data_IF_768156011981
#
_entry.id   IF_768156011981
#
_cell.length_a   1.000
_cell.length_b   1.000
_cell.length_c   1.000
_cell.angle_alpha   90.00
_cell.angle_beta   90.00
_cell.angle_gamma   90.00
#
_symmetry.space_group_name_H-M   'P 1'
#
loop_
_entity.id
_entity.type
_entity.pdbx_description
1 polymer ?
#
# COMPACT_ATOMS: atom_id res chain seq x y z
N UNK A 1 -1.65 1.22 -42.49
CA UNK A 1 -0.83 0.89 -42.77
C UNK A 1 -0.98 -0.08 -43.83
N UNK A 2 0.04 -0.75 -44.44
CA UNK A 2 -0.56 -2.32 -45.11
C UNK A 2 0.37 -3.04 -44.30
N UNK A 3 -0.37 -4.23 -44.10
CA UNK A 3 -0.23 -5.59 -43.54
C UNK A 3 1.13 -5.88 -44.14
N UNK A 4 2.15 -6.04 -43.17
CA UNK A 4 3.39 -6.48 -43.30
C UNK A 4 3.58 -7.57 -43.19
N UNK A 5 3.49 -8.73 -44.30
CA UNK A 5 3.67 -9.96 -43.75
C UNK A 5 4.39 -10.65 -42.90
N UNK A 6 4.07 -11.17 -41.56
CA UNK A 6 5.23 -11.94 -40.82
C UNK A 6 6.03 -13.26 -42.07
N UNK A 7 5.60 -13.39 -42.93
CA UNK A 7 6.35 -14.87 -43.19
C UNK A 7 7.10 -14.23 -44.50
N UNK A 8 7.71 -12.88 -44.95
CA UNK A 8 8.60 -12.48 -45.00
C UNK A 8 9.47 -11.76 -43.93
N UNK A 9 9.12 -11.71 -43.18
CA UNK A 9 9.80 -10.66 -41.92
C UNK A 9 10.68 -12.44 -40.91
N UNK A 10 10.16 -13.34 -41.08
CA UNK A 10 10.94 -14.60 -40.24
C UNK A 10 11.74 -15.15 -41.22
N UNK A 11 11.35 -15.19 -42.74
CA UNK A 11 12.13 -15.45 -43.43
C UNK A 11 13.94 -15.09 -44.18
N UNK A 12 13.43 -13.84 -43.47
CA UNK A 12 14.81 -12.58 -43.41
C UNK A 12 15.37 -13.17 -42.11
N UNK A 13 14.56 -12.81 -40.46
CA UNK A 13 15.23 -13.30 -39.65
C UNK A 13 16.27 -14.68 -39.91
N UNK A 14 15.29 -16.06 -40.24
CA UNK A 14 16.08 -17.05 -40.24
C UNK A 14 17.10 -17.18 -41.33
N UNK A 15 17.47 -16.18 -42.36
CA UNK A 15 18.37 -16.00 -43.20
C UNK A 15 19.70 -15.37 -42.16
N UNK A 16 19.75 -14.95 -40.83
CA UNK A 16 20.83 -14.89 -40.44
C UNK A 16 21.57 -15.90 -39.21
N UNK A 17 22.67 -16.09 -39.78
CA UNK A 17 23.32 -17.24 -39.16
C UNK A 17 23.83 -16.93 -37.67
N UNK A 18 22.70 -18.36 -37.10
CA UNK A 18 23.01 -18.97 -35.28
C UNK A 18 24.80 -18.35 -35.13
N UNK A 19 24.75 -17.32 -33.93
CA UNK A 19 25.88 -16.80 -33.48
C UNK A 19 26.30 -16.13 -34.03
N UNK A 20 26.04 -15.37 -34.98
CA UNK A 20 27.07 -14.67 -35.66
C UNK A 20 26.94 -13.06 -34.77
N UNK A 21 25.65 -12.61 -33.88
CA UNK A 21 25.28 -11.47 -32.98
C UNK A 21 26.33 -11.94 -31.38
N UNK A 22 27.32 -11.43 -31.70
CA UNK A 22 27.54 -12.02 -30.05
C UNK A 22 27.87 -10.59 -29.13
N UNK A 23 28.15 -9.85 -29.48
CA UNK A 23 27.96 -8.02 -29.19
C UNK A 23 26.93 -7.46 -29.44
N UNK A 24 26.73 -6.81 -28.39
CA UNK A 24 24.92 -6.43 -28.03
C UNK A 24 24.89 -4.91 -29.20
N UNK A 25 26.02 -4.05 -29.88
CA UNK A 25 25.90 -3.23 -30.67
C UNK A 25 25.76 -4.23 -31.73
N UNK A 26 26.21 -5.01 -32.21
CA UNK A 26 25.99 -5.72 -33.47
C UNK A 26 24.32 -5.96 -33.68
N UNK A 27 24.18 -6.39 -32.83
CA UNK A 27 22.51 -6.57 -32.59
C UNK A 27 21.58 -5.27 -32.46
N UNK A 28 21.85 -4.31 -31.92
CA UNK A 28 21.52 -3.40 -31.81
C UNK A 28 21.19 -3.09 -33.53
N UNK A 29 22.31 -3.09 -33.72
CA UNK A 29 22.54 -2.22 -35.74
C UNK A 29 21.70 -2.86 -36.04
N UNK A 30 21.87 -3.85 -36.39
CA UNK A 30 21.36 -5.40 -37.14
C UNK A 30 19.61 -5.10 -37.10
N UNK A 31 19.21 -4.85 -35.94
CA UNK A 31 17.45 -4.39 -35.06
C UNK A 31 17.53 -3.27 -36.06
N UNK A 32 17.86 -2.18 -36.06
CA UNK A 32 17.73 -0.80 -36.57
C UNK A 32 17.76 -0.95 -38.22
N UNK A 33 18.52 -1.81 -38.62
CA UNK A 33 18.97 -2.11 -40.20
C UNK A 33 17.22 -2.59 -40.44
N UNK A 34 17.32 -3.61 -39.68
CA UNK A 34 15.95 -4.45 -40.43
C UNK A 34 14.65 -3.83 -39.68
N UNK A 35 14.46 -3.04 -38.96
CA UNK A 35 13.06 -2.33 -38.46
C UNK A 35 12.64 -0.89 -39.91
N UNK A 36 14.38 -0.40 -40.42
CA UNK A 36 14.42 0.42 -41.50
C UNK A 36 14.03 -0.51 -42.89
N UNK A 37 14.19 -1.78 -42.87
CA UNK A 37 13.45 -2.31 -44.22
C UNK A 37 12.29 -2.64 -44.19
N UNK A 38 11.38 -2.69 -42.51
CA UNK A 38 10.06 -2.75 -42.92
C UNK A 38 9.56 -1.23 -43.05
N UNK A 39 9.85 -0.38 -43.04
CA UNK A 39 9.44 0.76 -42.87
C UNK A 39 8.89 1.66 -41.16
N UNK A 40 9.44 0.56 -40.49
CA UNK A 40 9.04 1.01 -38.65
C UNK A 40 10.06 1.72 -38.09
N UNK A 41 10.09 2.66 -37.80
CA UNK A 41 11.00 3.85 -36.81
C UNK A 41 11.18 2.93 -35.95
N UNK A 42 13.01 3.18 -35.27
CA UNK A 42 13.71 2.52 -34.52
C UNK A 42 13.39 2.67 -33.44
N UNK A 43 12.64 3.89 -32.86
CA UNK A 43 12.48 5.32 -31.56
C UNK A 43 10.89 5.41 -31.52
N UNK A 44 10.14 4.49 -32.14
CA UNK A 44 8.93 4.83 -32.32
C UNK A 44 7.91 3.71 -32.69
N UNK A 45 7.35 2.59 -32.27
CA UNK A 45 7.15 1.62 -32.66
C UNK A 45 5.76 1.94 -33.16
N UNK A 46 5.12 0.83 -34.06
CA UNK A 46 3.45 1.63 -34.22
C UNK A 46 2.32 1.35 -32.99
N UNK A 47 1.24 2.13 -32.94
CA UNK A 47 0.41 1.91 -32.31
C UNK A 47 -0.98 0.14 -32.40
N UNK A 48 -0.56 0.04 -33.56
CA UNK A 48 -1.61 -1.16 -33.83
C UNK A 48 -0.61 -2.41 -33.77
N UNK A 49 -1.71 -3.14 -33.12
CA UNK A 49 -1.30 -4.61 -32.87
C UNK A 49 -0.29 -5.09 -33.99
N UNK A 50 -0.84 -5.11 -35.11
CA UNK A 50 0.09 -5.68 -36.40
C UNK A 50 1.46 -5.15 -36.26
N UNK A 51 1.70 -4.57 -36.23
CA UNK A 51 2.85 -3.30 -36.35
C UNK A 51 3.73 -3.52 -34.86
N UNK A 52 3.18 -3.70 -33.28
CA UNK A 52 3.63 -4.18 -32.51
C UNK A 52 4.36 -5.43 -32.63
N UNK A 53 3.72 -6.41 -33.02
CA UNK A 53 3.95 -8.15 -33.23
C UNK A 53 5.38 -8.39 -34.37
N UNK A 54 5.04 -7.40 -35.35
CA UNK A 54 6.50 -7.35 -36.24
C UNK A 54 6.95 -6.61 -35.45
N UNK A 55 7.22 -5.41 -34.52
CA UNK A 55 8.63 -5.25 -34.16
C UNK A 55 9.31 -5.93 -33.38
N UNK A 56 8.36 -6.59 -32.34
CA UNK A 56 8.65 -7.33 -31.03
C UNK A 56 9.09 -8.52 -31.93
N UNK A 57 9.03 -9.44 -33.51
CA UNK A 57 9.40 -10.44 -33.84
C UNK A 57 10.76 -10.19 -34.40
N UNK A 58 11.06 -9.14 -34.56
CA UNK A 58 12.22 -7.98 -34.87
C UNK A 58 13.37 -7.78 -33.86
N UNK A 59 13.35 -7.51 -33.01
CA UNK A 59 14.11 -7.09 -31.55
C UNK A 59 14.09 -8.60 -31.06
N UNK A 60 13.12 -9.36 -30.69
CA UNK A 60 13.45 -10.54 -30.27
C UNK A 60 14.10 -11.66 -31.23
N UNK A 61 13.71 -11.49 -32.42
CA UNK A 61 14.21 -12.92 -32.96
C UNK A 61 15.45 -12.64 -33.74
N UNK A 62 16.27 -11.65 -33.90
CA UNK A 62 17.32 -11.76 -34.38
C UNK A 62 18.01 -12.26 -33.87
N UNK A 63 18.75 -13.71 -34.63
CA UNK A 63 19.93 -14.60 -33.73
C UNK A 63 19.06 -15.75 -33.16
N UNK A 64 17.83 -15.80 -32.83
CA UNK A 64 17.23 -16.61 -32.49
C UNK A 64 16.81 -18.06 -33.31
N UNK A 65 16.79 -19.77 -33.52
CA UNK A 65 16.60 -20.54 -34.16
C UNK A 65 15.22 -20.71 -35.01
N UNK A 66 15.28 -21.25 -35.70
CA UNK A 66 13.93 -21.27 -37.34
C UNK A 66 12.76 -21.85 -36.17
N UNK A 67 13.01 -22.69 -34.91
CA UNK A 67 11.86 -23.41 -34.43
C UNK A 67 11.34 -22.37 -33.56
N UNK A 68 12.23 -21.75 -33.21
CA UNK A 68 11.45 -20.42 -31.91
C UNK A 68 11.09 -19.39 -33.07
N UNK A 69 11.22 -19.24 -34.03
CA UNK A 69 10.48 -17.89 -34.89
C UNK A 69 9.29 -18.96 -35.63
N UNK A 70 9.16 -19.82 -36.19
CA UNK A 70 8.01 -20.53 -36.13
C UNK A 70 6.76 -21.09 -35.29
N UNK A 71 7.50 -20.99 -34.28
CA UNK A 71 6.72 -20.82 -32.41
C UNK A 71 5.54 -19.65 -32.50
N UNK A 72 6.65 -18.28 -32.94
CA UNK A 72 5.33 -17.13 -33.06
C UNK A 72 4.82 -16.75 -34.34
N UNK A 73 4.90 -17.56 -35.55
CA UNK A 73 4.29 -17.56 -36.69
C UNK A 73 2.67 -18.68 -36.36
N UNK A 74 2.59 -19.32 -35.48
CA UNK A 74 1.42 -19.94 -35.29
C UNK A 74 0.04 -18.96 -34.90
N UNK A 75 -0.77 -19.75 -35.85
CA UNK A 75 -2.22 -18.16 -36.06
C UNK A 75 -2.38 -18.47 -33.94
N UNK A 76 -2.84 -19.62 -33.61
CA UNK A 76 -3.32 -19.54 -32.26
C UNK A 76 -2.66 -18.47 -31.36
N UNK A 77 -1.03 -18.74 -31.50
CA UNK A 77 -0.29 -18.05 -30.64
C UNK A 77 -0.41 -16.32 -30.96
N UNK A 78 -0.61 -16.04 -32.18
CA UNK A 78 -0.72 -14.56 -32.70
C UNK A 78 -2.11 -14.13 -32.03
N UNK A 79 -3.01 -15.36 -32.45
CA UNK A 79 -4.44 -14.70 -31.63
C UNK A 79 -4.21 -14.55 -30.54
N UNK A 80 -3.66 -15.10 -29.66
CA UNK A 80 -3.80 -14.83 -27.33
C UNK A 80 -2.49 -14.09 -27.69
N UNK A 81 -1.89 -13.43 -28.13
CA UNK A 81 -1.01 -12.06 -28.62
C UNK A 81 -2.15 -11.23 -28.71
N UNK A 82 -2.64 -11.62 -29.90
CA UNK A 82 -4.17 -9.98 -30.19
C UNK A 82 -5.11 -9.77 -29.38
N UNK A 83 -5.87 -11.28 -28.80
CA UNK A 83 -6.29 -11.02 -27.80
C UNK A 83 -5.71 -10.72 -26.24
N UNK A 84 -4.82 -10.70 -26.07
CA UNK A 84 -3.79 -9.84 -24.91
C UNK A 84 -3.63 -8.73 -25.10
N UNK A 85 -3.67 -8.50 -26.28
CA UNK A 85 -3.42 -6.78 -26.82
C UNK A 85 -3.90 -6.12 -26.40
N UNK A 86 -5.99 -6.45 -27.17
CA UNK A 86 -7.21 -6.14 -27.20
C UNK A 86 -7.68 -5.89 -25.95
N UNK A 87 -7.53 -6.64 -24.96
CA UNK A 87 -8.21 -7.16 -23.34
C UNK A 87 -7.23 -6.50 -22.50
N UNK A 88 -5.99 -5.81 -22.58
CA UNK A 88 -4.64 -5.39 -21.77
C UNK A 88 -4.84 -6.57 -20.43
N UNK A 89 -4.56 -8.20 -21.07
CA UNK A 89 -4.68 -9.17 -20.10
C UNK A 89 -3.99 -10.14 -20.37
N UNK A 90 -2.21 -10.05 -19.56
CA UNK A 90 -1.75 -11.31 -19.75
C UNK A 90 -1.44 -12.41 -19.31
N UNK A 91 -2.34 -12.51 -18.41
CA UNK A 91 -3.06 -13.93 -18.13
C UNK A 91 -3.81 -15.15 -19.40
N UNK A 92 -3.89 -14.07 -20.09
CA UNK A 92 -4.72 -15.07 -21.43
C UNK A 92 -3.53 -15.73 -22.04
N UNK A 93 -2.63 -14.65 -21.89
CA UNK A 93 -1.23 -15.13 -22.87
C UNK A 93 0.00 -16.31 -22.12
N UNK A 94 -0.09 -16.25 -20.83
CA UNK A 94 0.06 -17.51 -20.12
C UNK A 94 -0.37 -18.50 -20.35
N UNK A 95 -1.66 -18.03 -19.86
CA UNK A 95 -2.45 -19.75 -19.98
C UNK A 95 -2.27 -20.38 -21.92
N UNK A 96 -2.78 -19.56 -22.66
CA UNK A 96 -2.48 -20.23 -24.00
C UNK A 96 -1.17 -20.41 -24.34
N UNK A 97 -0.35 -20.08 -23.94
CA UNK A 97 1.04 -20.62 -23.80
C UNK A 97 1.53 -21.35 -23.50
N UNK A 98 0.91 -21.69 -22.29
CA UNK A 98 1.31 -23.36 -21.43
C UNK A 98 0.36 -24.31 -21.97
N UNK A 99 -0.97 -24.10 -22.50
CA UNK A 99 -1.61 -24.92 -23.26
C UNK A 99 -1.10 -25.79 -24.70
N UNK A 100 -0.69 -24.36 -25.33
CA UNK A 100 -0.16 -24.69 -26.52
C UNK A 100 1.53 -25.44 -26.28
N UNK A 101 2.08 -25.23 -25.55
CA UNK A 101 3.65 -25.02 -25.58
C UNK A 101 3.54 -26.89 -25.16
N UNK A 102 2.83 -27.49 -24.06
CA UNK A 102 2.59 -28.87 -23.95
C UNK A 102 1.87 -29.53 -24.80
N UNK A 103 0.91 -29.42 -25.63
CA UNK A 103 0.57 -30.35 -26.71
C UNK A 103 0.82 -30.18 -28.12
N UNK A 104 1.81 -29.51 -28.27
CA UNK A 104 2.08 -29.31 -29.67
C UNK A 104 3.66 -30.45 -30.26
N UNK A 105 3.47 -30.29 -31.01
CA UNK A 105 4.54 -31.28 -32.07
C UNK A 105 6.21 -30.48 -31.89
N UNK A 106 6.04 -29.14 -31.87
CA UNK A 106 6.62 -27.37 -31.95
C UNK A 106 7.41 -27.64 -30.65
N UNK A 107 6.78 -27.58 -29.45
CA UNK A 107 7.19 -27.73 -27.99
C UNK A 107 8.14 -28.28 -28.00
N UNK A 108 7.76 -29.97 -28.69
CA UNK A 108 8.43 -30.77 -28.12
C UNK A 108 10.26 -30.76 -29.12
N UNK A 109 9.82 -30.27 -30.32
CA UNK A 109 10.89 -30.13 -31.48
C UNK A 109 11.85 -28.76 -30.50
N UNK A 110 11.81 -28.06 -29.86
CA UNK A 110 12.43 -27.00 -29.14
C UNK A 110 12.98 -27.33 -27.84
N UNK A 111 12.06 -28.19 -27.04
CA UNK A 111 13.09 -29.19 -26.46
C UNK A 111 13.96 -30.35 -26.67
N UNK A 112 13.98 -31.10 -27.55
CA UNK A 112 14.89 -31.99 -28.07
C UNK A 112 16.19 -31.11 -28.55
N UNK A 113 16.12 -29.35 -28.79
CA UNK A 113 17.16 -28.69 -29.00
C UNK A 113 17.76 -28.32 -28.03
N UNK A 114 17.30 -28.85 -26.59
CA UNK A 114 17.95 -28.39 -25.08
C UNK A 114 17.83 -26.87 -24.69
N UNK A 115 16.43 -26.58 -25.66
CA UNK A 115 16.16 -25.03 -25.15
C UNK A 115 14.44 -25.20 -24.67
N UNK A 116 14.30 -24.63 -23.16
CA UNK A 116 13.31 -24.08 -22.60
C UNK A 116 12.33 -23.74 -23.28
N UNK A 117 11.24 -24.28 -24.02
CA UNK A 117 10.05 -23.13 -24.43
C UNK A 117 9.12 -22.21 -24.17
N UNK A 118 9.39 -22.42 -22.71
CA UNK A 118 8.66 -21.78 -21.68
C UNK A 118 9.23 -20.46 -21.44
N UNK A 119 10.61 -20.54 -21.23
CA UNK A 119 11.67 -19.68 -21.16
C UNK A 119 11.51 -18.49 -22.20
N UNK A 120 11.16 -18.91 -23.26
CA UNK A 120 11.38 -18.25 -24.89
C UNK A 120 10.02 -17.55 -24.83
N UNK A 121 8.96 -18.65 -24.53
CA UNK A 121 7.92 -17.73 -24.81
C UNK A 121 7.51 -16.11 -23.71
N UNK A 122 8.11 -16.69 -22.66
CA UNK A 122 8.29 -15.66 -21.75
C UNK A 122 9.05 -14.56 -22.01
N UNK A 123 10.15 -14.52 -22.27
CA UNK A 123 10.93 -13.72 -23.26
C UNK A 123 10.99 -13.00 -24.22
N UNK A 124 9.88 -13.71 -25.27
CA UNK A 124 9.25 -12.90 -25.95
C UNK A 124 7.88 -11.60 -25.27
N UNK A 125 7.13 -12.70 -24.76
CA UNK A 125 6.17 -11.74 -24.33
C UNK A 125 6.56 -10.55 -23.53
N UNK A 126 7.92 -10.77 -23.16
CA UNK A 126 8.24 -9.50 -22.19
C UNK A 126 9.05 -8.06 -22.78
N UNK A 127 9.14 -8.61 -24.03
CA UNK A 127 9.57 -7.80 -25.57
C UNK A 127 8.55 -7.35 -25.91
N UNK A 128 7.25 -8.04 -26.40
CA UNK A 128 6.52 -7.68 -26.68
C UNK A 128 5.43 -6.54 -25.86
N UNK A 129 5.16 -6.86 -24.15
CA UNK A 129 4.95 -5.71 -23.17
C UNK A 129 5.69 -4.61 -23.40
N UNK A 130 6.75 -4.82 -23.44
CA UNK A 130 7.81 -3.23 -23.46
C UNK A 130 7.63 -2.41 -24.24
N UNK A 131 7.32 -2.88 -25.92
CA UNK A 131 7.32 -2.11 -27.35
C UNK A 131 5.70 -2.32 -26.83
N UNK A 132 5.02 -2.58 -26.71
CA UNK A 132 3.33 -2.08 -26.13
C UNK A 132 3.53 -1.10 -25.29
N UNK A 133 3.89 -1.28 -24.22
CA UNK A 133 4.34 -0.30 -23.55
C UNK A 133 5.01 1.17 -23.59
N UNK A 134 6.08 1.03 -24.67
CA UNK A 134 6.28 1.81 -25.24
C UNK A 134 5.14 2.81 -26.49
N UNK A 135 4.26 2.13 -27.25
CA UNK A 135 3.66 3.07 -27.83
C UNK A 135 2.25 3.49 -26.83
N UNK A 136 2.00 3.16 -25.52
CA UNK A 136 1.40 3.87 -24.18
C UNK A 136 1.99 4.72 -23.94
N UNK A 137 0.66 5.60 -23.64
CA UNK A 137 0.86 7.02 -23.04
C UNK A 137 1.22 6.77 -21.23
N UNK A 138 1.53 7.67 -20.40
CA UNK A 138 1.84 7.58 -18.99
C UNK A 138 0.80 7.07 -18.03
N UNK A 139 -0.66 6.90 -18.80
CA UNK A 139 -1.43 6.35 -17.25
C UNK A 139 -0.79 4.79 -17.67
N UNK A 140 -0.08 3.99 -18.48
CA UNK A 140 -0.01 2.43 -18.61
C UNK A 140 0.84 1.72 -17.71
N UNK A 141 2.03 3.03 -17.46
CA UNK A 141 3.31 2.38 -16.84
C UNK A 141 2.74 2.37 -15.41
N UNK A 142 1.85 3.08 -14.99
CA UNK A 142 1.15 2.46 -13.38
C UNK A 142 0.39 0.85 -13.09
N UNK A 143 -0.29 0.19 -14.03
CA UNK A 143 -0.57 -1.14 -14.07
C UNK A 143 0.65 -1.96 -13.54
N UNK A 144 2.20 -1.45 -14.04
CA UNK A 144 2.92 -2.52 -14.39
C UNK A 144 3.84 -2.48 -12.57
N UNK A 145 3.31 -1.08 -11.69
CA UNK A 145 3.57 -0.87 -10.73
C UNK A 145 2.65 -1.64 -9.16
N UNK A 146 1.46 -1.70 -10.32
CA UNK A 146 0.80 -2.67 -9.41
C UNK A 146 0.93 -4.13 -9.09
N UNK A 147 1.42 -4.63 -10.07
CA UNK A 147 1.97 -5.87 -10.08
C UNK A 147 2.53 -6.36 -9.41
N UNK A 148 3.73 -5.41 -9.24
CA UNK A 148 5.42 -5.01 -8.46
C UNK A 148 4.79 -5.10 -6.77
N UNK A 149 3.82 -4.64 -6.78
CA UNK A 149 3.05 -3.99 -5.23
C UNK A 149 2.35 -5.43 -4.61
N UNK A 150 1.78 -6.28 -5.72
CA UNK A 150 0.59 -7.63 -5.34
C UNK A 150 1.94 -8.55 -5.16
N UNK A 151 3.27 -8.68 -6.15
CA UNK A 151 4.25 -9.63 -5.82
C UNK A 151 4.67 -9.24 -4.07
N UNK A 152 4.62 -8.21 -3.94
CA UNK A 152 5.41 -7.64 -2.30
C UNK A 152 3.96 -7.77 -1.40
N UNK A 153 3.14 -7.62 -1.51
CA UNK A 153 2.07 -8.59 -0.64
C UNK A 153 1.37 -9.85 -0.53
N UNK A 154 2.17 -10.54 -1.65
CA UNK A 154 2.15 -11.49 -1.33
C UNK A 154 3.25 -12.59 -0.60
N UNK A 155 4.65 -11.66 -0.40
CA UNK A 155 5.38 -11.86 0.04
C UNK A 155 5.07 -11.81 1.61
N UNK A 156 4.75 -11.24 1.67
CA UNK A 156 4.37 -10.34 2.93
C UNK A 156 3.13 -11.30 3.69
N UNK A 157 2.10 -12.25 2.97
CA UNK A 157 1.17 -13.04 3.17
C UNK A 157 2.10 -14.18 3.58
N UNK A 158 2.69 -15.04 3.02
CA UNK A 158 3.67 -15.72 3.23
C UNK A 158 4.58 -15.67 4.19
N UNK A 159 5.08 -14.07 4.65
CA UNK A 159 6.00 -14.21 5.64
C UNK A 159 4.92 -14.39 7.05
N UNK A 160 3.86 -13.95 6.96
CA UNK A 160 2.95 -14.12 8.22
C UNK A 160 2.44 -15.44 8.20
N UNK A 161 2.23 -16.20 7.17
CA UNK A 161 1.80 -17.65 7.43
C UNK A 161 2.84 -18.36 8.13
N UNK A 162 3.97 -18.63 7.94
CA UNK A 162 5.44 -18.50 8.80
C UNK A 162 5.33 -17.90 10.11
N UNK A 163 4.52 -17.09 10.35
CA UNK A 163 4.68 -16.72 12.12
C UNK A 163 3.17 -17.25 12.93
N UNK A 164 2.70 -18.31 12.00
CA UNK A 164 1.01 -18.78 12.80
C UNK A 164 1.17 -20.30 13.49
N UNK A 165 2.48 -20.43 13.59
CA UNK A 165 2.49 -21.87 15.15
C UNK A 165 2.63 -21.21 16.28
N UNK A 166 2.57 -19.77 16.51
CA UNK A 166 1.98 -19.64 17.81
C UNK A 166 0.76 -19.24 18.37
N UNK A 167 0.24 -19.90 19.14
CA UNK A 167 -0.95 -19.29 19.85
C UNK A 167 -1.56 -18.34 19.98
N UNK A 168 -0.73 -17.29 20.19
CA UNK A 168 -0.77 -15.95 20.18
C UNK A 168 -1.43 -15.42 18.64
N UNK A 169 -0.71 -15.71 17.73
CA UNK A 169 -0.97 -15.24 16.19
C UNK A 169 -1.84 -16.21 15.86
N UNK A 170 -2.66 -17.19 16.16
CA UNK A 170 -3.84 -17.71 16.22
C UNK A 170 -4.83 -16.92 16.35
N UNK A 171 -5.11 -16.43 17.49
CA UNK A 171 -5.43 -15.47 18.53
C UNK A 171 -5.96 -14.20 17.80
N UNK A 172 -4.98 -13.31 17.40
CA UNK A 172 -4.84 -12.03 16.61
C UNK A 172 -6.07 -12.11 15.40
N UNK A 173 -5.62 -13.46 14.59
CA UNK A 173 -6.58 -13.72 12.98
C UNK A 173 -8.26 -13.96 14.23
N UNK A 174 -8.22 -15.07 14.62
CA UNK A 174 -10.16 -15.10 14.97
C UNK A 174 -10.52 -13.39 15.91
N UNK A 175 -9.84 -12.83 16.05
CA UNK A 175 -10.08 -11.56 16.91
C UNK A 175 -10.68 -10.39 15.46
N UNK A 176 -10.03 -10.92 14.85
CA UNK A 176 -10.10 -10.03 13.30
C UNK A 176 -11.11 -10.28 12.43
N UNK A 177 -11.14 -11.67 12.30
CA UNK A 177 -12.48 -12.20 11.67
C UNK A 177 -13.83 -12.12 12.53
N UNK A 178 -14.34 -12.09 13.47
CA UNK A 178 -15.04 -11.91 14.46
C UNK A 178 -15.77 -10.42 14.27
N UNK A 179 -14.88 -9.48 13.86
CA UNK A 179 -15.35 -8.43 13.85
C UNK A 179 -16.19 -8.00 11.70
N UNK A 180 -16.25 -9.26 10.85
CA UNK A 180 -17.28 -9.49 10.21
C UNK A 180 -18.25 -10.41 10.48
N UNK A 181 -19.36 -9.22 11.08
CA UNK A 181 -20.41 -9.75 11.30
C UNK A 181 -21.63 -11.28 11.72
N UNK A 182 -21.56 -11.35 12.96
CA UNK A 182 -22.05 -12.84 13.19
C UNK A 182 -23.10 -11.94 14.41
N UNK A 183 -24.43 -11.87 14.00
CA UNK A 183 -25.75 -11.68 15.06
C UNK A 183 -25.84 -13.04 15.83
N UNK A 184 -25.55 -13.42 16.86
CA UNK A 184 -25.88 -13.91 18.43
C UNK A 184 -25.21 -13.85 19.51
N UNK A 185 -25.23 -13.41 20.02
CA UNK A 185 -24.95 -13.67 21.74
C UNK A 185 -24.67 -12.20 22.88
N UNK A 186 -25.85 -12.26 23.57
CA UNK A 186 -25.61 -10.88 24.66
C UNK A 186 -25.05 -11.40 25.12
N UNK A 187 -24.24 -10.49 26.28
CA UNK A 187 -23.17 -10.70 28.03
C UNK A 187 -22.16 -10.88 27.23
N UNK A 188 -21.22 -12.52 26.51
CA UNK A 188 -20.15 -12.35 26.57
C UNK A 188 -19.25 -11.84 25.37
N UNK A 189 -19.57 -10.73 24.30
CA UNK A 189 -19.44 -10.49 23.25
C UNK A 189 -19.13 -8.86 23.94
N UNK A 190 -19.53 -8.39 24.98
CA UNK A 190 -18.72 -7.17 25.64
C UNK A 190 -17.36 -7.09 26.53
N UNK A 191 -17.45 -8.53 27.32
CA UNK A 191 -16.47 -8.39 27.82
C UNK A 191 -14.79 -8.85 26.82
N UNK A 192 -15.78 -9.72 25.59
CA UNK A 192 -14.18 -9.60 24.94
C UNK A 192 -13.92 -8.48 24.16
N UNK A 193 -14.99 -7.68 23.88
CA UNK A 193 -14.62 -6.43 22.85
C UNK A 193 -13.49 -5.58 23.86
N UNK A 194 -14.31 -5.65 25.56
CA UNK A 194 -13.48 -4.79 26.44
C UNK A 194 -11.97 -5.39 26.22
N UNK A 195 -11.93 -6.42 26.77
CA UNK A 195 -10.38 -6.98 26.46
C UNK A 195 -9.77 -7.01 25.24
N UNK A 196 -10.20 -7.18 24.12
CA UNK A 196 -9.96 -6.88 22.90
C UNK A 196 -9.07 -5.08 22.78
N UNK A 197 -10.32 -4.51 22.79
CA UNK A 197 -9.54 -2.63 23.14
C UNK A 197 -8.67 -2.86 24.01
N UNK A 198 -8.34 -3.31 25.34
CA UNK A 198 -7.30 -2.93 26.84
C UNK A 198 -6.08 -3.75 25.99
N UNK A 199 -6.49 -4.69 25.15
CA UNK A 199 -5.21 -5.20 24.58
C UNK A 199 -4.52 -4.55 23.12
N UNK A 200 -5.49 -3.78 22.29
CA UNK A 200 -5.31 -2.67 21.64
C UNK A 200 -3.94 -1.40 21.88
N UNK A 201 -4.57 -1.17 23.14
CA UNK A 201 -4.09 -0.09 23.99
C UNK A 201 -2.93 -0.34 24.59
N UNK A 202 -2.61 -1.36 25.00
CA UNK A 202 -2.08 -1.86 26.08
C UNK A 202 -0.17 -2.49 24.81
N UNK A 203 -0.77 -2.60 23.58
CA UNK A 203 0.15 -2.68 22.41
C UNK A 203 0.22 -1.90 21.72
N UNK A 204 -0.18 -0.40 21.95
CA UNK A 204 0.00 0.62 21.61
C UNK A 204 0.94 1.72 22.17
N UNK A 205 0.68 1.48 23.78
CA UNK A 205 0.98 2.29 25.10
C UNK A 205 2.93 1.21 25.05
N UNK A 206 2.79 -0.13 24.73
CA UNK A 206 4.14 -0.82 24.68
C UNK A 206 5.35 0.19 23.87
N UNK A 207 4.43 -0.13 22.85
CA UNK A 207 5.25 -0.18 21.37
C UNK A 207 5.80 1.90 21.57
N UNK A 208 5.01 2.44 21.62
CA UNK A 208 5.42 3.89 22.06
C UNK A 208 6.58 4.17 23.37
N UNK A 209 6.95 3.33 24.16
CA UNK A 209 7.68 3.68 25.50
C UNK A 209 8.97 2.74 25.15
N UNK A 210 8.41 1.49 24.26
CA UNK A 210 9.80 0.67 23.22
C UNK A 210 10.36 1.47 22.74
N UNK A 211 9.82 2.98 21.33
CA UNK A 211 10.21 3.69 21.05
C UNK A 211 11.44 4.73 21.64
N UNK A 212 10.95 5.09 23.07
CA UNK A 212 11.46 6.12 23.71
C UNK A 212 12.46 5.05 24.55
N UNK A 213 12.49 4.13 24.43
CA UNK A 213 13.66 3.16 25.48
C UNK A 213 13.26 2.97 26.47
N UNK A 214 12.24 3.25 27.04
CA UNK A 214 11.98 2.64 28.44
C UNK A 214 12.11 1.35 29.02
N UNK A 215 12.48 1.07 30.06
CA UNK A 215 12.76 -0.57 30.18
C UNK A 215 11.29 -0.32 31.26
N UNK A 216 10.67 -1.79 31.07
CA UNK A 216 10.06 -2.83 31.76
C UNK A 216 10.37 -3.63 32.54
N UNK A 217 9.36 -3.51 33.89
CA UNK A 217 9.92 -4.61 34.83
C UNK A 217 9.25 -6.08 34.61
N UNK A 218 9.53 -7.08 35.35
CA UNK A 218 8.94 -7.79 35.66
C UNK A 218 7.16 -7.71 36.00
N UNK A 219 6.71 -6.78 36.68
CA UNK A 219 5.80 -6.17 36.91
C UNK A 219 4.45 -6.37 35.87
N UNK A 220 4.13 -7.18 36.23
CA UNK A 220 2.59 -7.26 35.09
C UNK A 220 1.39 -7.61 35.16
N UNK A 221 0.32 -6.90 35.28
CA UNK A 221 -1.24 -7.64 35.57
C UNK A 221 -2.23 -7.41 34.16
N UNK A 222 -2.99 -8.16 34.28
CA UNK A 222 -3.56 -8.41 33.01
C UNK A 222 -5.29 -9.09 33.56
N UNK A 223 -6.05 -7.96 33.59
CA UNK A 223 -7.49 -7.95 34.20
C UNK A 223 -8.31 -7.53 32.58
N UNK A 224 -9.68 -8.16 33.02
CA UNK A 224 -10.61 -7.82 31.79
C UNK A 224 -11.02 -6.70 31.60
N UNK A 225 -10.91 -5.55 32.02
CA UNK A 225 -11.09 -3.87 32.00
C UNK A 225 -9.83 -3.10 31.83
N UNK A 226 -8.67 -3.55 32.25
CA UNK A 226 -7.12 -3.14 32.56
C UNK A 226 -5.60 -3.77 32.45
N UNK A 227 -4.75 -3.09 32.38
CA UNK A 227 -3.23 -3.93 31.97
C UNK A 227 -2.65 -2.77 33.56
N UNK A 228 -1.75 -3.31 33.69
CA UNK A 228 -0.89 -2.39 34.82
C UNK A 228 0.63 -2.95 33.94
N UNK A 229 1.80 -2.33 34.02
CA UNK A 229 2.94 -2.19 34.14
C UNK A 229 3.71 -1.38 35.23
N UNK A 230 5.04 -1.72 35.60
CA UNK A 230 6.07 -1.05 35.85
C UNK A 230 7.16 -0.67 34.91
N UNK A 231 7.52 0.54 34.77
CA UNK A 231 8.46 1.18 33.44
C UNK A 231 9.32 1.62 34.11
N UNK A 232 10.85 1.62 33.92
CA UNK A 232 11.35 2.70 34.32
C UNK A 232 12.29 4.00 33.18
N UNK A 233 11.85 4.91 33.75
CA UNK A 233 12.36 6.31 33.00
C UNK A 233 13.11 7.07 33.19
N UNK A 234 14.24 6.96 31.77
CA UNK A 234 16.06 7.81 32.60
C UNK A 234 15.56 9.12 32.32
N UNK A 235 15.83 9.91 33.69
CA UNK A 235 15.79 11.03 34.53
C UNK A 235 16.88 12.24 34.50
N UNK A 236 17.89 11.64 35.04
CA UNK A 236 19.57 12.28 35.01
C UNK A 236 20.28 11.38 35.01
N UNK A 237 21.36 11.15 34.50
CA UNK A 237 22.75 10.75 34.72
C UNK A 237 22.44 9.37 35.60
N UNK A 238 22.36 8.22 35.02
CA UNK A 238 21.94 6.71 35.50
C UNK A 238 20.78 6.88 36.58
N UNK A 239 20.06 7.69 37.23
CA UNK A 239 18.82 7.76 37.62
C UNK A 239 17.85 7.52 36.79
N UNK A 240 16.58 6.59 37.05
CA UNK A 240 15.58 6.20 37.05
C UNK A 240 14.47 6.68 37.71
N UNK A 241 13.45 6.70 37.52
CA UNK A 241 12.09 7.37 38.19
C UNK A 241 11.26 5.92 37.57
N UNK A 242 10.90 5.50 38.77
CA UNK A 242 9.89 4.11 38.94
C UNK A 242 8.25 4.51 38.65
N UNK A 243 8.29 3.97 37.39
CA UNK A 243 6.68 4.60 37.34
C UNK A 243 5.95 3.59 37.16
N UNK A 244 4.64 3.39 37.94
CA UNK A 244 3.49 2.08 37.87
C UNK A 244 2.54 3.28 36.38
N UNK A 245 2.46 2.40 35.31
CA UNK A 245 1.25 2.76 34.30
C UNK A 245 0.27 1.91 34.77
N UNK A 246 -0.74 2.39 34.25
CA UNK A 246 -2.28 1.46 34.48
C UNK A 246 -3.00 2.01 33.22
N UNK A 247 -3.58 1.39 32.63
CA UNK A 247 -4.05 1.29 30.98
C UNK A 247 -5.14 0.69 31.11
N UNK A 248 -6.32 1.88 30.84
CA UNK A 248 -8.03 0.82 30.85
C UNK A 248 -8.55 1.53 29.45
N UNK A 249 -9.60 0.59 29.10
CA UNK A 249 -10.29 1.03 27.00
C UNK A 249 -11.35 1.82 27.56
N UNK A 250 -11.71 2.31 29.14
CA UNK A 250 -12.99 2.80 29.62
C UNK A 250 -12.76 4.49 29.54
N UNK A 251 -14.04 5.19 30.32
CA UNK A 251 -13.75 6.51 30.58
C UNK A 251 -12.86 6.05 32.15
N UNK A 252 -12.08 6.68 32.28
CA UNK A 252 -11.30 6.89 33.13
C UNK A 252 -12.31 7.87 34.29
N UNK A 253 -12.51 6.80 35.75
CA UNK A 253 -13.26 7.55 36.71
C UNK A 253 -12.16 7.37 38.16
N UNK A 254 -13.11 8.27 38.64
CA UNK A 254 -11.95 8.23 40.45
C UNK A 254 -11.79 6.84 41.24
N UNK A 255 -12.59 5.79 40.16
CA UNK A 255 -12.07 4.55 41.44
C UNK A 255 -10.94 3.85 40.65
N UNK A 256 -10.81 4.28 39.32
CA UNK A 256 -9.42 3.98 38.71
C UNK A 256 -8.03 4.88 39.30
N UNK A 257 -8.55 6.13 39.23
CA UNK A 257 -7.41 6.57 39.75
C UNK A 257 -7.38 5.94 41.64
N UNK A 258 -7.80 5.84 42.69
CA UNK A 258 -7.89 5.50 43.27
C UNK A 258 -7.08 3.96 43.44
N UNK A 259 -7.70 2.73 42.55
CA UNK A 259 -7.14 1.74 42.38
C UNK A 259 -5.46 2.32 41.72
N UNK A 260 -5.14 2.92 41.08
CA UNK A 260 -3.63 3.39 40.82
C UNK A 260 -2.93 4.19 42.39
N UNK A 261 -3.45 4.99 43.02
CA UNK A 261 -2.79 5.01 44.06
C UNK A 261 -2.72 3.85 45.05
N UNK A 262 -3.52 3.00 45.04
CA UNK A 262 -3.54 1.84 45.79
C UNK A 262 -2.36 0.83 45.85
N UNK A 263 -2.32 0.63 43.76
CA UNK A 263 -1.13 0.17 42.95
C UNK A 263 0.50 0.54 43.61
N UNK A 264 0.28 2.06 43.52
CA UNK A 264 1.33 2.96 43.46
C UNK A 264 2.15 2.61 44.97
N UNK A 265 1.33 2.82 46.36
CA UNK A 265 1.62 2.46 47.47
C UNK A 265 2.18 1.21 47.89
N UNK A 266 1.75 0.36 46.98
CA UNK A 266 2.00 -1.29 47.32
C UNK A 266 3.32 -1.72 46.89
N UNK A 267 3.67 -0.91 45.34
CA UNK A 267 4.60 -1.30 44.63
C UNK A 267 5.75 -0.43 44.58
N UNK A 268 5.36 0.57 46.12
CA UNK A 268 6.58 1.84 45.75
C UNK A 268 6.97 2.05 45.19
N UNK A 269 6.27 2.55 44.15
CA UNK A 269 6.85 3.65 42.83
C UNK A 269 6.58 4.81 42.98
N UNK A 270 7.69 5.47 42.11
CA UNK A 270 8.07 7.10 42.62
C UNK A 270 6.47 7.82 41.85
N UNK A 271 5.87 7.40 40.71
CA UNK A 271 5.16 8.03 40.28
C UNK A 271 4.08 6.65 39.32
N UNK A 272 2.53 7.69 39.29
CA UNK A 272 1.73 6.82 38.76
C UNK A 272 1.11 7.35 37.16
N UNK A 273 0.97 6.44 36.30
CA UNK A 273 -0.01 7.06 35.08
C UNK A 273 -0.94 6.47 34.62
N UNK A 274 -2.12 6.78 34.93
CA UNK A 274 -3.60 6.62 34.25
C UNK A 274 -3.64 6.52 32.45
N UNK A 275 -3.18 5.62 31.81
CA UNK A 275 -3.46 5.23 30.36
C UNK A 275 -5.15 5.48 29.82
N UNK A 276 -5.92 6.44 29.02
CA UNK A 276 -7.25 5.76 28.43
C UNK A 276 -6.86 5.93 26.95
N UNK A 277 -7.89 5.21 26.25
CA UNK A 277 -8.15 5.38 24.99
C UNK A 277 -9.22 6.47 24.54
N UNK A 278 -9.83 6.36 25.62
CA UNK A 278 -10.97 7.28 25.11
C UNK A 278 -11.03 9.21 25.68
N UNK A 279 -11.80 8.72 26.91
CA UNK A 279 -11.96 10.07 27.82
C UNK A 279 -11.77 10.15 29.22
N UNK A 280 -11.06 10.95 29.96
CA UNK A 280 -11.02 11.28 31.34
C UNK A 280 -11.93 11.81 32.05
N UNK A 281 -13.20 11.23 32.77
CA UNK A 281 -14.12 12.32 33.50
C UNK A 281 -13.16 13.77 34.31
N UNK A 282 -14.10 14.54 34.35
CA UNK A 282 -13.52 15.75 34.87
C UNK A 282 -13.04 15.05 36.69
N UNK A 283 -14.14 14.94 37.23
CA UNK A 283 -13.68 14.24 38.64
C UNK A 283 -12.38 13.46 38.47
N UNK A 284 -12.71 12.93 37.81
CA UNK A 284 -11.02 12.17 38.14
C UNK A 284 -9.47 13.46 37.62
N UNK A 285 -10.12 13.82 36.69
CA UNK A 285 -9.18 15.01 36.69
C UNK A 285 -8.89 16.39 38.02
N UNK A 286 -10.01 16.51 38.31
CA UNK A 286 -9.75 17.29 39.58
C UNK A 286 -9.09 16.67 40.49
N UNK A 287 -9.34 15.25 40.24
CA UNK A 287 -8.72 14.53 41.44
C UNK A 287 -7.26 14.32 41.57
N UNK A 288 -6.85 13.89 40.31
CA UNK A 288 -5.17 14.18 40.17
C UNK A 288 -4.63 15.65 40.35
N UNK A 289 -5.07 16.52 40.11
CA UNK A 289 -4.68 18.01 40.50
C UNK A 289 -4.37 18.56 42.11
N UNK A 290 -5.14 17.36 42.81
CA UNK A 290 -5.37 17.46 44.69
C UNK A 290 -3.75 17.47 44.75
N UNK A 291 -2.95 18.35 45.71
CA UNK A 291 -1.96 18.46 46.14
C UNK A 291 -1.73 16.94 47.01
N UNK A 292 -2.53 16.06 47.28
CA UNK A 292 -2.34 14.37 47.52
C UNK A 292 -2.03 13.62 46.53
N UNK A 293 -2.40 13.80 45.51
CA UNK A 293 -1.89 12.95 44.55
C UNK A 293 -0.54 13.43 43.62
N UNK A 294 -0.12 14.43 44.12
CA UNK A 294 1.43 15.07 43.02
C UNK A 294 2.21 14.25 42.47
N UNK A 295 1.82 12.90 42.42
CA UNK A 295 2.64 11.57 42.03
C UNK A 295 2.20 10.85 41.20
N UNK A 296 1.01 11.13 40.82
CA UNK A 296 -0.50 10.48 39.79
C UNK A 296 -0.49 11.50 38.91
N UNK A 297 -0.49 11.06 37.31
CA UNK A 297 -0.70 11.37 36.25
C UNK A 297 -2.11 10.64 35.61
N UNK A 298 -2.79 11.34 35.09
CA UNK A 298 -3.64 10.90 33.82
C UNK A 298 -3.85 11.70 32.13
N UNK A 299 -3.33 10.51 31.51
CA UNK A 299 -3.58 10.60 30.41
C UNK A 299 -4.40 9.85 29.44
N UNK A 300 -5.26 10.71 27.90
CA UNK A 300 -5.58 10.08 27.40
C UNK A 300 -4.32 9.53 26.21
N UNK A 301 -4.21 8.55 25.42
CA UNK A 301 -3.22 7.90 24.88
C UNK A 301 -2.73 9.15 24.01
N UNK A 302 -3.46 9.88 23.39
CA UNK A 302 -3.01 10.85 22.27
C UNK A 302 -2.20 11.99 23.29
N UNK A 303 -2.89 12.62 24.80
CA UNK A 303 -2.10 13.31 25.59
C UNK A 303 -0.50 13.06 25.89
N UNK A 304 -0.89 11.71 26.22
CA UNK A 304 0.81 10.53 26.46
C UNK A 304 1.82 10.85 25.28
N UNK A 305 1.20 10.83 24.03
CA UNK A 305 2.13 10.94 22.96
C UNK A 305 2.82 12.54 22.60
N UNK A 306 1.76 13.41 23.18
CA UNK A 306 2.11 15.08 23.25
C UNK A 306 3.03 15.02 24.00
N UNK A 307 3.57 14.67 25.53
CA UNK A 307 4.76 14.60 25.74
C UNK A 307 6.14 14.48 25.32
N UNK A 308 6.07 13.65 24.24
CA UNK A 308 7.75 13.48 23.55
C UNK A 308 7.30 13.90 22.21
N UNK A 309 5.89 13.91 21.33
CA UNK A 309 5.96 14.05 20.15
C UNK A 309 5.21 15.50 19.76
N UNK A 310 6.31 16.76 19.64
CA UNK A 310 5.20 17.79 19.43
C UNK A 310 5.54 17.99 17.80
N UNK A 311 4.14 17.95 16.97
CA UNK A 311 4.22 17.93 15.83
C UNK A 311 3.92 19.66 15.64
N UNK A 312 3.61 21.04 16.79
CA UNK A 312 2.49 22.02 16.10
C UNK A 312 3.47 22.16 15.05
N UNK A 313 4.90 22.34 15.23
CA UNK A 313 5.47 23.37 14.02
C UNK A 313 5.46 22.92 13.18
N UNK A 314 4.98 21.79 12.50
CA UNK A 314 4.75 21.36 11.37
C UNK A 314 3.83 21.29 11.10
N UNK A 315 2.08 21.15 11.81
CA UNK A 315 1.29 22.12 11.45
C UNK A 315 0.73 23.07 11.23
N UNK A 316 1.30 23.86 12.03
CA UNK A 316 1.83 25.64 11.54
C UNK A 316 2.38 25.91 10.62
N UNK A 317 3.38 25.04 10.12
CA UNK A 317 3.69 25.31 8.15
C UNK A 317 2.67 24.90 7.65
N UNK A 318 2.04 23.68 7.84
CA UNK A 318 1.67 23.05 6.81
C UNK A 318 0.25 23.95 6.20
N UNK A 319 -0.10 24.79 7.53
CA UNK A 319 -1.65 25.98 7.72
C UNK A 319 -1.08 26.81 7.10
N UNK A 320 0.07 27.46 7.34
CA UNK A 320 0.61 28.56 6.57
C UNK A 320 1.07 28.18 5.00
N UNK A 321 1.18 27.40 4.53
CA UNK A 321 1.26 26.71 3.00
C UNK A 321 0.23 27.32 2.70
N UNK A 322 -0.77 26.62 3.39
CA UNK A 322 -2.24 26.17 2.44
C UNK A 322 -2.61 27.67 2.60
N UNK A 323 -2.64 28.23 3.39
CA UNK A 323 -3.47 29.87 3.58
C UNK A 323 -2.40 31.02 2.36
N UNK A 324 -1.40 30.61 2.63
CA UNK A 324 -0.65 31.57 1.28
C UNK A 324 -1.13 31.24 -0.02
N UNK A 325 -0.90 30.03 0.17
CA UNK A 325 -1.73 29.87 -1.38
C UNK A 325 -2.97 29.78 -1.51
N UNK A 326 -3.50 30.35 -0.68
CA UNK A 326 -5.02 30.58 -0.62
C UNK A 326 -5.88 29.41 -1.43
N UNK A 327 -5.09 27.93 -1.09
CA UNK A 327 -6.03 26.85 -0.95
C UNK A 327 -6.89 27.03 -0.04
N UNK A 328 -7.25 27.44 0.84
CA UNK A 328 -8.98 27.57 1.85
C UNK A 328 -9.54 28.19 1.12
N UNK A 329 -9.24 28.76 0.27
CA UNK A 329 -10.68 29.85 -0.05
C UNK A 329 -10.57 29.58 -1.38
N UNK A 330 -9.87 29.27 -2.14
CA UNK A 330 -9.58 29.30 -3.97
C UNK A 330 -9.93 27.95 -4.74
N UNK A 331 -10.20 26.94 -3.43
CA UNK A 331 -10.28 25.02 -4.11
C UNK A 331 -11.54 25.57 -5.04
N UNK A 332 -11.69 24.67 -5.92
CA UNK A 332 -12.69 24.07 -6.16
C UNK A 332 -13.29 23.14 -6.60
N UNK A 333 -13.93 22.42 -5.75
CA UNK A 333 -14.61 20.99 -5.55
C UNK A 333 -14.91 20.34 -6.94
N UNK A 334 -14.44 19.20 -6.72
CA UNK A 334 -14.10 18.27 -8.11
C UNK A 334 -14.96 16.96 -7.59
N UNK A 335 -15.62 16.97 -8.31
CA UNK A 335 -16.52 15.78 -8.93
C UNK A 335 -16.00 14.13 -9.52
N UNK A 336 -15.93 13.20 -8.84
CA UNK A 336 -14.97 11.82 -10.01
C UNK A 336 -16.57 11.00 -10.56
N UNK A 337 -16.12 10.07 -11.10
CA UNK A 337 -16.48 8.84 -11.94
C UNK A 337 -15.69 7.92 -11.15
N UNK A 338 -16.51 6.81 -11.10
CA UNK A 338 -15.76 5.64 -10.87
C UNK A 338 -16.27 4.37 -11.90
N UNK A 339 -15.81 3.70 -12.91
CA UNK A 339 -16.17 3.20 -13.73
C UNK A 339 -16.29 1.09 -13.04
N UNK A 340 -17.70 1.36 -12.80
CA UNK A 340 -17.92 -0.32 -12.48
C UNK A 340 -17.81 -1.21 -12.89
N UNK A 341 -17.03 -2.42 -12.85
CA UNK A 341 -16.31 -3.18 -14.03
C UNK A 341 -16.91 -4.71 -12.98
N UNK A 342 -17.44 -5.27 -13.90
CA UNK A 342 -17.72 -7.15 -13.66
C UNK A 342 -16.67 -7.45 -12.98
N UNK A 343 -16.29 -8.05 -11.90
CA UNK A 343 -15.17 -9.15 -11.45
C UNK A 343 -14.96 -10.22 -12.68
N UNK A 344 -15.79 -10.56 -13.21
CA UNK A 344 -15.89 -11.89 -13.83
C UNK A 344 -15.47 -11.94 -15.24
N UNK A 345 -16.33 -10.90 -15.83
CA UNK A 345 -16.34 -10.04 -17.16
C UNK A 345 -15.66 -9.27 -17.50
N UNK A 346 -15.03 -8.97 -16.76
CA UNK A 346 -13.78 -7.14 -16.55
C UNK A 346 -14.92 -6.22 -17.57
N UNK A 347 -15.85 -6.59 -18.29
CA UNK A 347 -16.55 -5.02 -18.72
C UNK A 347 -17.46 -4.12 -17.65
N UNK A 348 -17.13 -3.07 -18.74
CA UNK A 348 -17.97 -2.09 -17.71
C UNK A 348 -19.53 -1.95 -17.87
N UNK A 349 -20.06 -2.56 -16.60
CA UNK A 349 -21.43 -2.72 -16.13
C UNK A 349 -22.11 -1.68 -15.75
N UNK A 350 -21.08 -0.26 -15.41
CA UNK A 350 -21.79 0.86 -14.85
C UNK A 350 -20.80 2.00 -14.28
N UNK A 351 -21.61 3.15 -14.29
CA UNK A 351 -20.61 4.56 -13.73
C UNK A 351 -21.19 4.79 -12.70
N UNK A 352 -20.61 5.02 -11.22
CA UNK A 352 -20.40 5.53 -10.08
C UNK A 352 -20.59 7.16 -10.31
N UNK A 353 -21.16 7.92 -9.95
CA UNK A 353 -20.74 9.66 -10.13
C UNK A 353 -20.60 9.86 -8.42
N UNK A 354 -19.92 10.58 -8.32
CA UNK A 354 -19.82 11.26 -7.03
C UNK A 354 -19.41 12.30 -6.82
N UNK A 355 -20.66 13.64 -6.44
CA UNK A 355 -21.14 14.82 -6.86
C UNK A 355 -20.82 15.63 -5.25
N UNK A 356 -21.50 16.49 -5.00
CA UNK A 356 -21.75 16.96 -3.81
C UNK A 356 -22.53 16.57 -2.55
N UNK A 357 -23.26 15.38 -3.51
CA UNK A 357 -24.09 14.66 -2.52
C UNK A 357 -23.49 13.62 -2.04
N UNK A 358 -22.26 13.40 -2.25
CA UNK A 358 -21.34 12.67 -1.64
C UNK A 358 -20.09 12.91 -0.96
N UNK A 359 -20.05 14.41 -0.48
CA UNK A 359 -18.90 15.47 -0.17
C UNK A 359 -18.17 15.29 -1.41
N UNK A 360 -18.18 15.10 -2.52
CA UNK A 360 -17.40 15.79 -3.78
C UNK A 360 -15.65 14.61 -3.90
N UNK A 361 -15.05 14.05 -4.35
CA UNK A 361 -13.50 13.68 -4.26
C UNK A 361 -13.35 13.50 -2.99
N UNK A 362 -13.66 14.48 -2.28
CA UNK A 362 -12.74 14.45 -1.00
C UNK A 362 -13.67 13.12 0.71
N UNK A 363 -15.11 13.40 -0.19
CA UNK A 363 -15.79 12.54 0.45
C UNK A 363 -16.04 11.18 -0.18
N UNK A 364 -15.43 10.47 -1.28
CA UNK A 364 -14.75 9.12 -2.12
C UNK A 364 -13.80 8.66 -1.35
N UNK A 365 -12.53 9.79 -1.24
CA UNK A 365 -11.21 9.65 -0.61
C UNK A 365 -12.16 9.11 0.67
N UNK A 366 -12.20 9.86 1.82
CA UNK A 366 -12.42 9.22 3.51
C UNK A 366 -13.23 7.96 3.21
N UNK A 367 -14.21 7.66 2.63
CA UNK A 367 -14.87 6.49 2.57
C UNK A 367 -13.97 5.07 2.39
N UNK A 368 -12.38 5.26 0.83
CA UNK A 368 -11.99 4.36 0.72
C UNK A 368 -10.88 4.60 1.87
N UNK A 369 -10.62 5.20 2.77
CA UNK A 369 -9.57 5.86 3.34
C UNK A 369 -9.73 4.75 5.12
N UNK A 370 -11.15 4.57 4.58
CA UNK A 370 -12.27 3.89 5.99
C UNK A 370 -12.37 2.37 5.54
N UNK A 371 -12.02 1.47 4.31
CA UNK A 371 -12.20 0.58 3.95
C UNK A 371 -10.41 -0.06 4.44
N UNK A 372 -10.28 -1.27 5.22
CA UNK A 372 -9.27 -1.59 5.81
C UNK A 372 -8.44 -2.71 4.43
N UNK A 373 -9.20 -2.75 3.92
CA UNK A 373 -8.43 -3.62 2.50
C UNK A 373 -8.01 -3.05 1.66
N UNK A 374 -7.75 -1.28 1.75
CA UNK A 374 -7.33 -0.51 1.05
C UNK A 374 -6.30 0.60 1.88
N UNK A 375 -5.22 0.43 1.18
CA UNK A 375 -3.76 1.06 1.65
C UNK A 375 -3.21 1.97 1.24
N UNK A 376 -2.98 2.16 -0.21
CA UNK A 376 -2.71 3.39 -0.91
C UNK A 376 -3.42 3.37 -2.62
N UNK A 377 -3.48 4.94 -2.43
CA UNK A 377 -4.14 5.53 -3.53
C UNK A 377 -3.07 6.16 -4.60
N UNK A 378 -3.07 6.11 -6.00
CA UNK A 378 -2.32 7.38 -6.63
C UNK A 378 -3.60 8.31 -7.34
N UNK A 379 -2.89 9.56 -7.24
CA UNK A 379 -3.72 10.24 -7.94
C UNK A 379 -2.81 10.94 -9.31
N UNK A 380 -3.10 10.18 -10.34
CA UNK A 380 -2.55 10.28 -11.58
C UNK A 380 -2.95 11.75 -12.51
N UNK A 381 -2.49 12.69 -13.59
CA UNK A 381 -3.27 13.63 -14.34
C UNK A 381 -1.92 14.21 -14.90
N UNK A 382 -2.43 14.83 -16.26
CA UNK A 382 -1.15 16.02 -16.71
C UNK A 382 -1.00 17.35 -15.55
N UNK A 383 -0.03 17.77 -16.24
CA UNK A 383 0.67 19.16 -15.57
C UNK A 383 -0.42 20.40 -15.42
N UNK A 384 -0.67 20.29 -14.61
CA UNK A 384 -1.49 21.55 -14.13
C UNK A 384 -3.18 21.29 -13.95
N UNK A 385 -3.11 20.21 -13.50
CA UNK A 385 -4.48 19.24 -13.51
C UNK A 385 -5.39 19.65 -11.89
N UNK A 386 -4.07 20.43 -11.31
CA UNK A 386 -4.85 20.54 -9.69
C UNK A 386 -4.67 19.86 -8.72
N UNK A 387 -3.79 18.36 -9.56
CA UNK A 387 -2.76 17.38 -8.30
C UNK A 387 -2.96 17.55 -7.09
N UNK A 388 -1.54 18.58 -7.09
CA UNK A 388 -1.24 19.37 -5.65
C UNK A 388 -1.92 20.24 -5.00
N UNK A 389 -3.10 21.03 -5.54
CA UNK A 389 -3.96 21.86 -5.05
C UNK A 389 -4.58 20.51 -4.47
N UNK A 390 -5.39 19.66 -5.06
CA UNK A 390 -6.34 18.50 -4.29
C UNK A 390 -5.56 17.95 -2.94
N UNK A 391 -4.59 17.44 -3.39
CA UNK A 391 -3.40 16.85 -2.28
C UNK A 391 -3.67 18.04 -0.77
N UNK A 392 -3.07 19.09 -0.83
CA UNK A 392 -3.05 20.49 -0.14
C UNK A 392 -4.24 20.31 0.27
N UNK A 393 -5.22 20.45 -0.21
CA UNK A 393 -7.23 21.11 0.28
C UNK A 393 -7.34 19.52 1.29
N UNK A 394 -7.19 18.05 0.49
CA UNK A 394 -7.27 17.10 0.98
C UNK A 394 -6.73 17.47 2.72
N UNK A 395 -5.32 17.33 2.73
CA UNK A 395 -4.68 17.70 3.85
C UNK A 395 -4.53 18.95 4.87
N UNK A 396 -5.24 20.33 4.42
CA UNK A 396 -6.28 21.15 4.67
C UNK A 396 -7.34 20.59 5.86
N UNK A 397 -8.02 19.77 4.89
CA UNK A 397 -9.78 19.14 5.90
C UNK A 397 -8.91 18.37 7.27
N UNK A 398 -8.04 17.26 6.79
CA UNK A 398 -7.44 16.46 7.81
C UNK A 398 -6.90 17.11 9.31
N UNK A 399 -6.42 18.44 8.84
CA UNK A 399 -5.72 18.70 9.95
C UNK A 399 -6.70 19.68 10.49
N UNK A 400 -7.18 20.15 10.28
CA UNK A 400 -8.52 20.71 10.51
C UNK A 400 -9.41 20.01 11.72
N UNK A 401 -9.94 18.39 11.02
CA UNK A 401 -10.11 17.76 11.67
C UNK A 401 -9.14 17.50 12.77
N UNK A 402 -7.69 17.38 12.78
CA UNK A 402 -6.91 16.84 13.50
C UNK A 402 -7.18 17.77 14.77
N UNK A 403 -6.80 19.03 14.38
CA UNK A 403 -7.14 20.36 15.49
C UNK A 403 -8.58 20.64 16.44
N UNK A 404 -9.20 20.37 15.77
CA UNK A 404 -10.79 20.47 16.31
C UNK A 404 -10.85 18.74 17.16
N UNK A 405 -10.55 17.71 17.11
CA UNK A 405 -10.54 16.67 17.49
C UNK A 405 -9.53 17.08 19.19
N UNK A 406 -8.10 17.75 19.14
CA UNK A 406 -7.35 17.89 19.41
C UNK A 406 -7.84 19.36 20.91
N UNK A 407 -8.44 20.36 20.32
CA UNK A 407 -9.06 21.49 20.81
C UNK A 407 -10.12 20.55 21.97
N UNK A 408 -11.33 19.40 21.68
CA UNK A 408 -12.37 19.25 22.26
C UNK A 408 -11.66 17.49 22.88
N UNK A 409 -10.14 17.25 22.98
CA UNK A 409 -10.12 16.06 23.73
C UNK A 409 -10.83 15.02 23.35
N UNK A 410 -10.62 15.01 22.21
CA UNK A 410 -11.29 13.98 21.41
C UNK A 410 -10.18 12.70 20.79
N UNK A 411 -10.54 11.58 20.15
CA UNK A 411 -10.11 10.96 19.85
C UNK A 411 -9.44 11.11 18.57
N UNK A 412 -7.94 11.11 18.36
CA UNK A 412 -6.86 12.23 17.15
C UNK A 412 -7.59 11.17 16.12
N UNK A 413 -7.38 11.70 14.67
CA UNK A 413 -7.38 11.37 13.34
C UNK A 413 -6.15 11.29 13.11
N UNK A 414 -6.08 10.17 12.13
CA UNK A 414 -4.35 10.34 11.67
C UNK A 414 -3.49 11.29 10.96
N UNK A 415 -2.55 11.61 11.62
CA UNK A 415 -1.63 13.05 11.32
C UNK A 415 -1.45 12.71 10.02
N UNK A 416 -2.05 14.25 9.02
CA UNK A 416 -1.76 14.94 7.98
C UNK A 416 -0.47 14.95 7.88
N UNK A 417 0.25 14.09 6.64
CA UNK A 417 1.65 14.44 6.86
C UNK A 417 1.68 14.26 4.90
N UNK A 418 2.56 15.77 4.82
CA UNK A 418 2.46 16.48 3.22
C UNK A 418 4.31 16.34 2.99
N UNK A 419 4.44 15.40 1.91
CA UNK A 419 5.92 14.77 1.67
C UNK A 419 5.99 15.13 0.92
N UNK A 420 6.66 16.78 0.01
CA UNK A 420 6.76 16.79 -1.54
C UNK A 420 8.15 16.78 -1.90
N UNK A 421 7.81 15.14 -2.93
CA UNK A 421 9.26 14.68 -3.61
C UNK A 421 10.40 15.37 -3.79
N UNK A 422 10.01 16.64 -4.26
CA UNK A 422 11.28 17.49 -4.86
C UNK A 422 11.93 18.04 -3.96
N UNK A 423 11.43 17.89 -2.19
CA UNK A 423 12.06 18.71 -1.36
C UNK A 423 13.48 17.17 -1.04
N UNK A 424 12.75 16.11 -1.16
CA UNK A 424 13.69 14.87 -1.13
C UNK A 424 15.29 14.61 -2.17
N UNK A 425 15.00 15.72 -2.92
CA UNK A 425 15.94 15.10 -4.07
C UNK A 425 17.27 16.15 -3.75
N UNK A 426 16.71 16.83 -2.78
CA UNK A 426 17.82 18.58 -2.47
C UNK A 426 18.26 17.69 -1.03
N UNK A 427 18.82 17.04 -0.90
CA UNK A 427 18.99 16.50 0.77
C UNK A 427 20.22 15.53 0.49
N UNK A 428 20.63 15.68 -0.52
CA UNK A 428 22.48 14.39 -1.31
C UNK A 428 23.12 15.53 -1.65
#
# INVERSE_FOLDING_TARGET
MMPISLDLVISILTAIPLGTLKDKLQRNETVIKLLRKFNLEPDAPPADFSGIYVYTLVEYGAGKPKQILQLFRQQEIEQAFHKAFDCDSPAILIKAGEDYLNESALGQEIRDLGIDPRREFMAFAAVFMEVAKRTRTPGDVMMGNAIASLQKRLSMVMDRIERLPTIEGIRTEFARLEAEDYPALPTAASTNIQKSKVFILSQQVRGWFETLSYRFEKYEIWEDNYFEWIIDVPVRRKKYDRILVRGIAGEAGLRDILALRESVEKQRTDEGWLVTARRISRAARDEVEKAENRNLACYTFDELLDQDADFTAYLDWLETEIKTRQIDTKYVPLACTKDEIDPDTQCKIGVSHYDDRDGWIEGYIDLWLDDPAKEHISVLGEFGTGKTWFAMHYAWLALQRYRDAQNRGLERPRLPLVIPLRDYAKAV
#
